data_IF_873710613680
#
_entry.id   IF_873710613680
#
_cell.length_a   1.000
_cell.length_b   1.000
_cell.length_c   1.000
_cell.angle_alpha   90.00
_cell.angle_beta   90.00
_cell.angle_gamma   90.00
#
_symmetry.space_group_name_H-M   'P 1'
#
loop_
_entity.id
_entity.type
_entity.pdbx_description
1 polymer ?
#
# COMPACT_ATOMS: atom_id res chain seq x y z
N UNK A 1 -3.59 -12.39 -5.89
CA UNK A 1 -2.79 -13.42 -5.94
C UNK A 1 -1.53 -12.70 -4.68
N UNK A 2 -1.07 -14.08 -4.17
CA UNK A 2 0.23 -13.59 -3.33
C UNK A 2 1.42 -14.44 -3.89
N UNK A 3 2.38 -13.98 -3.73
CA UNK A 3 3.69 -14.33 -4.36
C UNK A 3 4.12 -14.53 -2.73
N UNK A 4 5.51 -15.53 -2.93
CA UNK A 4 6.44 -15.88 -1.96
C UNK A 4 7.42 -15.66 -2.95
N UNK A 5 8.43 -14.97 -2.48
CA UNK A 5 9.84 -14.82 -3.16
C UNK A 5 10.98 -14.99 -2.38
N UNK A 6 11.87 -15.79 -2.64
CA UNK A 6 13.15 -15.68 -1.75
C UNK A 6 14.21 -14.96 -2.43
N UNK A 7 14.64 -14.13 -1.78
CA UNK A 7 15.69 -13.11 -2.04
C UNK A 7 17.14 -13.45 -1.23
N UNK A 8 18.30 -12.82 -1.72
CA UNK A 8 19.12 -13.00 -1.06
C UNK A 8 19.57 -12.13 0.28
N UNK A 9 20.26 -12.37 1.57
CA UNK A 9 19.87 -11.87 2.77
C UNK A 9 20.77 -10.11 2.27
N UNK A 10 21.46 -9.67 1.55
CA UNK A 10 22.05 -8.86 1.02
C UNK A 10 20.94 -8.38 0.06
N UNK A 11 20.57 -8.69 -1.04
CA UNK A 11 19.31 -7.97 -2.01
C UNK A 11 18.25 -7.37 -1.39
N UNK A 12 18.13 -8.22 -0.05
CA UNK A 12 16.53 -8.30 0.83
C UNK A 12 17.10 -6.97 1.23
N UNK A 13 18.22 -6.70 2.38
CA UNK A 13 19.01 -5.30 2.78
C UNK A 13 18.70 -4.24 2.32
N UNK A 14 19.17 -4.19 1.02
CA UNK A 14 19.44 -3.06 0.12
C UNK A 14 18.31 -2.77 -0.47
N UNK A 15 17.28 -3.15 -0.68
CA UNK A 15 15.89 -3.54 -1.33
C UNK A 15 14.64 -2.69 -0.34
N UNK A 16 15.10 -3.03 0.72
CA UNK A 16 14.37 -2.24 2.15
C UNK A 16 14.76 -1.14 2.49
N UNK A 17 16.04 -1.06 2.66
CA UNK A 17 16.49 0.66 2.70
C UNK A 17 15.91 1.49 1.04
N UNK A 18 15.69 0.98 0.46
CA UNK A 18 15.46 1.40 -0.94
C UNK A 18 13.76 1.77 -0.89
N UNK A 19 13.00 0.99 -0.43
CA UNK A 19 11.35 1.13 -0.12
C UNK A 19 11.56 2.04 0.87
N UNK A 20 12.09 1.69 2.33
CA UNK A 20 12.03 2.96 3.05
C UNK A 20 12.09 4.53 2.96
N UNK A 21 13.25 5.10 2.10
CA UNK A 21 13.87 5.85 1.86
C UNK A 21 12.54 6.37 0.68
N UNK A 22 11.95 5.67 0.18
CA UNK A 22 10.52 5.94 -0.71
C UNK A 22 9.19 6.30 -0.13
N UNK A 23 9.20 6.03 1.37
CA UNK A 23 8.41 5.62 2.10
C UNK A 23 6.98 4.77 1.96
N UNK A 24 8.05 3.42 1.45
CA UNK A 24 6.72 2.90 0.59
C UNK A 24 6.86 0.91 0.97
N UNK A 25 6.47 0.21 1.15
CA UNK A 25 6.80 -1.40 1.96
C UNK A 25 7.72 -2.24 1.19
N UNK A 26 8.33 -2.84 1.52
CA UNK A 26 9.04 -3.29 0.93
C UNK A 26 8.40 -4.64 -0.45
N UNK A 27 7.26 -4.84 -0.14
CA UNK A 27 6.09 -5.51 -0.73
C UNK A 27 5.82 -4.52 -2.39
N UNK A 28 5.58 -3.57 -2.08
CA UNK A 28 4.82 -2.19 -3.33
C UNK A 28 6.19 -2.03 -3.57
N UNK A 29 7.75 -1.79 -2.84
CA UNK A 29 8.62 -1.54 -4.37
C UNK A 29 8.81 -3.01 -4.68
N UNK A 30 8.78 -4.15 -4.38
CA UNK A 30 9.11 -5.42 -5.47
C UNK A 30 7.56 -5.37 -6.47
N UNK A 31 6.63 -4.67 -5.91
CA UNK A 31 5.60 -4.67 -6.94
C UNK A 31 6.01 -3.87 -7.93
N UNK A 32 6.32 -2.69 -7.49
CA UNK A 32 7.14 -1.66 -8.48
C UNK A 32 7.79 -1.83 -9.85
N UNK A 33 8.89 -2.41 -9.05
CA UNK A 33 9.95 -3.17 -9.91
C UNK A 33 9.21 -4.21 -10.98
N UNK A 34 8.71 -4.63 -10.90
CA UNK A 34 7.97 -5.90 -11.04
C UNK A 34 7.20 -5.24 -12.26
N UNK A 35 6.54 -4.43 -11.91
CA UNK A 35 5.38 -3.74 -13.11
C UNK A 35 6.34 -2.95 -13.95
N UNK A 36 7.26 -1.80 -13.57
CA UNK A 36 8.16 -1.90 -14.88
C UNK A 36 8.88 -2.35 -15.29
N UNK A 37 9.00 -3.94 -14.85
CA UNK A 37 9.65 -4.96 -16.09
C UNK A 37 8.60 -5.14 -16.84
N UNK A 38 7.64 -5.40 -16.84
CA UNK A 38 6.35 -6.06 -16.97
C UNK A 38 5.50 -4.87 -18.49
N UNK A 39 6.10 -3.88 -17.80
CA UNK A 39 5.60 -2.49 -19.06
C UNK A 39 3.89 -2.23 -18.56
N UNK A 40 3.45 -3.13 -17.77
CA UNK A 40 2.01 -2.82 -17.23
C UNK A 40 1.50 -2.59 -15.71
N UNK A 41 1.51 -1.24 -15.80
CA UNK A 41 1.01 -0.56 -14.63
C UNK A 41 -0.48 -0.26 -13.85
N UNK A 42 -1.09 -1.32 -13.64
CA UNK A 42 -2.73 -1.31 -13.23
C UNK A 42 -2.96 -0.12 -12.67
N UNK A 43 -4.10 0.45 -12.79
CA UNK A 43 -4.56 1.44 -12.05
C UNK A 43 -4.22 1.45 -10.73
N UNK A 44 -4.73 -0.01 -10.16
CA UNK A 44 -4.71 -0.72 -8.76
C UNK A 44 -3.45 -0.54 -7.88
N UNK A 45 -2.14 -0.77 -8.98
CA UNK A 45 -0.84 -0.85 -8.29
C UNK A 45 -0.62 0.79 -8.17
N UNK A 46 -1.07 1.98 -9.17
CA UNK A 46 -0.99 3.50 -9.07
C UNK A 46 -1.32 3.44 -7.32
N UNK A 47 -2.89 3.56 -7.55
CA UNK A 47 -3.84 3.50 -6.39
C UNK A 47 -2.79 3.04 -5.05
N UNK A 48 -2.67 1.63 -4.77
CA UNK A 48 -1.56 1.35 -3.94
C UNK A 48 -0.83 1.84 -3.41
N UNK A 49 0.88 2.25 -4.12
CA UNK A 49 1.51 3.48 -4.28
C UNK A 49 0.89 4.51 -3.37
N UNK A 50 -0.11 5.01 -4.03
CA UNK A 50 -0.46 6.75 -3.36
C UNK A 50 -0.63 6.21 -1.82
N UNK A 51 -2.24 5.42 -1.44
CA UNK A 51 -2.09 4.93 -0.22
C UNK A 51 -0.99 4.44 1.03
N UNK A 52 -0.15 3.72 0.00
CA UNK A 52 1.21 4.01 1.28
C UNK A 52 1.94 5.05 1.44
N UNK A 53 1.95 5.75 0.39
CA UNK A 53 2.94 7.39 0.80
C UNK A 53 1.41 7.99 2.11
N UNK A 54 0.53 8.23 1.87
CA UNK A 54 -0.37 8.72 2.08
C UNK A 54 -0.50 8.36 4.33
N UNK A 55 0.09 7.32 4.16
CA UNK A 55 0.56 6.21 5.14
C UNK A 55 -0.62 5.81 5.70
N UNK A 56 -0.73 5.13 7.08
CA UNK A 56 -1.69 4.70 7.65
C UNK A 56 -2.02 4.77 8.82
N UNK A 57 -3.32 5.18 8.52
CA UNK A 57 -3.86 5.56 10.00
C UNK A 57 -4.79 4.57 10.54
N UNK A 58 -4.28 4.47 11.94
CA UNK A 58 -5.27 3.28 13.20
C UNK A 58 -6.35 3.50 13.37
N UNK A 59 -7.58 2.75 12.77
CA UNK A 59 -8.92 3.01 12.66
C UNK A 59 -9.17 1.44 13.55
N UNK A 60 -10.11 2.17 14.43
CA UNK A 60 -10.91 1.09 15.33
C UNK A 60 -12.16 1.22 14.73
N UNK A 61 -12.61 0.09 14.40
CA UNK A 61 -14.02 -0.18 13.87
C UNK A 61 -15.17 0.13 14.74
N UNK A 62 -15.29 0.55 15.36
CA UNK A 62 -16.08 1.14 16.47
C UNK A 62 -16.61 2.65 16.09
N UNK A 63 -15.20 2.94 15.97
CA UNK A 63 -14.90 4.78 15.74
C UNK A 63 -15.51 4.82 14.21
N UNK A 64 -15.10 3.85 13.60
CA UNK A 64 -15.16 3.91 12.03
C UNK A 64 -16.82 3.81 11.36
N UNK A 65 -17.74 2.66 12.13
CA UNK A 65 -18.79 2.55 12.51
C UNK A 65 -19.68 3.74 12.67
N UNK A 66 -19.54 3.83 13.66
CA UNK A 66 -19.93 5.25 14.02
C UNK A 66 -20.11 6.73 13.04
N UNK A 67 -18.69 7.34 12.99
CA UNK A 67 -18.90 7.92 11.79
C UNK A 67 -19.21 7.84 10.15
N UNK A 68 -19.40 6.56 10.01
CA UNK A 68 -19.97 5.71 8.87
C UNK A 68 -21.62 6.10 9.30
N UNK A 69 -22.32 6.31 10.12
CA UNK A 69 -23.36 6.24 10.54
C UNK A 69 -23.86 7.53 10.42
N UNK A 70 -23.05 8.40 11.17
CA UNK A 70 -23.19 9.91 11.12
C UNK A 70 -22.88 10.32 9.81
N UNK A 71 -22.57 10.16 9.07
CA UNK A 71 -22.41 10.34 7.33
C UNK A 71 -23.43 10.09 6.28
N UNK A 72 -23.71 9.33 6.75
CA UNK A 72 -25.20 8.30 6.00
C UNK A 72 -26.68 9.30 6.57
N UNK A 73 -26.53 9.56 7.83
CA UNK A 73 -27.26 10.51 8.54
C UNK A 73 -27.66 12.24 7.88
N UNK A 74 -26.62 12.54 7.35
CA UNK A 74 -25.65 13.55 7.32
C UNK A 74 -26.22 14.23 5.84
N UNK A 75 -26.33 12.79 4.80
CA UNK A 75 -26.85 12.78 3.58
C UNK A 75 -27.71 12.86 3.24
N UNK A 76 -28.72 12.06 4.22
CA UNK A 76 -30.39 11.70 4.53
C UNK A 76 -30.57 13.26 4.48
N UNK A 77 -30.37 14.22 5.13
CA UNK A 77 -30.79 15.42 5.99
C UNK A 77 -30.79 16.56 4.93
#
# INVERSE_FOLDING_TARGET
MRININLSDELKYQSEQKAKYLGVSLSAFVRLLLTREAGQMSELDQRLIQIEKDGFEKVDYQDFKADLQNMIKDADA
#
